data_IF_289807555756
#
_entry.id   IF_289807555756
#
_cell.length_a   1.000
_cell.length_b   1.000
_cell.length_c   1.000
_cell.angle_alpha   90.00
_cell.angle_beta   90.00
_cell.angle_gamma   90.00
#
_symmetry.space_group_name_H-M   'P 1'
#
loop_
_entity.id
_entity.type
_entity.pdbx_description
1 polymer ?
#
# COMPACT_ATOMS: atom_id res chain seq x y z
N UNK A 1 15.39 10.66 16.11
CA UNK A 1 15.83 11.30 14.40
C UNK A 1 14.53 12.13 14.40
N UNK A 2 15.06 12.28 13.13
CA UNK A 2 13.86 13.44 12.37
C UNK A 2 13.79 13.10 10.50
N UNK A 3 12.40 12.08 11.07
CA UNK A 3 12.51 11.54 9.77
C UNK A 3 11.97 12.38 7.99
N UNK A 4 12.38 12.70 7.27
CA UNK A 4 11.21 13.14 6.59
C UNK A 4 10.40 12.51 5.04
N UNK A 5 9.14 12.29 4.88
CA UNK A 5 8.43 11.47 3.51
C UNK A 5 8.40 12.07 2.39
N UNK A 6 8.59 11.62 1.25
CA UNK A 6 7.65 12.38 0.47
C UNK A 6 7.66 11.21 -0.77
N UNK A 7 6.32 11.44 -1.13
CA UNK A 7 4.94 10.71 -2.29
C UNK A 7 5.56 11.06 -2.93
N UNK A 8 6.37 10.72 -4.32
CA UNK A 8 6.32 11.18 -5.70
C UNK A 8 4.99 11.31 -6.68
N UNK A 9 4.52 10.34 -6.52
CA UNK A 9 3.24 10.10 -6.97
C UNK A 9 2.52 10.76 -6.48
N UNK A 10 1.95 11.32 -4.94
CA UNK A 10 0.92 12.04 -4.78
C UNK A 10 1.47 13.65 -4.95
N UNK A 11 2.95 14.18 -4.71
CA UNK A 11 3.04 15.14 -5.09
C UNK A 11 3.18 15.49 -6.65
N UNK A 12 3.12 14.96 -8.03
CA UNK A 12 2.62 14.58 -9.05
C UNK A 12 1.13 15.50 -9.77
N UNK A 13 0.52 15.08 -8.57
CA UNK A 13 -0.97 15.18 -9.27
C UNK A 13 -2.04 16.92 -8.61
N UNK A 14 -1.15 18.07 -9.28
CA UNK A 14 -2.65 18.85 -9.22
C UNK A 14 -3.71 18.50 -9.47
N UNK A 15 -4.39 17.74 -8.81
CA UNK A 15 -5.97 17.03 -8.70
C UNK A 15 -7.11 17.91 -9.45
N UNK A 16 -7.15 18.24 -11.46
CA UNK A 16 -8.30 17.58 -11.74
C UNK A 16 -8.96 16.66 -11.80
N UNK A 17 -10.21 16.85 -11.03
CA UNK A 17 -11.21 15.85 -11.02
C UNK A 17 -11.20 14.73 -9.61
N UNK A 18 -11.49 15.29 -8.50
CA UNK A 18 -12.23 14.29 -6.94
C UNK A 18 -11.48 13.21 -6.75
N UNK A 19 -10.12 13.00 -8.09
CA UNK A 19 -9.22 11.94 -7.70
C UNK A 19 -9.27 11.56 -5.87
N UNK A 20 -9.56 10.32 -5.72
CA UNK A 20 -8.89 9.66 -4.19
C UNK A 20 -7.63 9.44 -4.19
N UNK A 21 -7.00 10.31 -3.39
CA UNK A 21 -5.66 10.15 -2.68
C UNK A 21 -5.62 8.39 -2.22
N UNK A 22 -5.28 7.54 -3.13
CA UNK A 22 -4.64 6.16 -2.27
C UNK A 22 -3.42 6.75 -1.41
N UNK A 23 -3.06 6.17 0.03
CA UNK A 23 -2.04 6.24 0.95
C UNK A 23 -0.75 5.17 0.18
N UNK A 24 0.82 5.95 0.07
CA UNK A 24 1.36 4.83 -0.12
C UNK A 24 1.98 4.54 1.02
N UNK A 25 1.20 3.08 0.91
CA UNK A 25 1.16 1.80 2.04
C UNK A 25 2.47 1.80 2.47
N UNK A 26 3.59 1.84 1.83
CA UNK A 26 5.14 2.05 2.01
C UNK A 26 5.40 2.82 2.97
N UNK A 27 4.89 4.41 3.05
CA UNK A 27 5.19 4.85 3.65
C UNK A 27 4.39 5.46 4.69
N UNK A 28 3.09 5.08 4.82
CA UNK A 28 2.41 4.98 6.15
C UNK A 28 3.15 3.74 7.46
N UNK A 29 3.55 2.45 6.76
CA UNK A 29 4.71 1.72 7.48
C UNK A 29 6.00 2.40 7.82
N UNK A 30 6.34 2.85 7.21
CA UNK A 30 8.05 3.74 7.47
C UNK A 30 7.36 4.56 8.69
N UNK A 31 6.77 5.48 8.37
CA UNK A 31 5.85 6.19 9.33
C UNK A 31 5.78 5.76 10.78
N UNK A 32 4.71 4.34 10.63
CA UNK A 32 4.26 3.66 12.27
C UNK A 32 5.96 2.79 12.60
N UNK A 33 6.76 2.97 11.61
CA UNK A 33 7.75 2.33 12.57
C UNK A 33 8.66 3.35 13.08
N UNK A 34 8.72 4.20 12.52
CA UNK A 34 9.27 5.86 13.09
C UNK A 34 9.02 6.45 14.23
N UNK A 35 7.50 6.28 14.23
CA UNK A 35 6.34 7.07 15.14
C UNK A 35 6.99 5.77 16.57
N UNK A 36 7.02 4.52 16.37
CA UNK A 36 6.89 3.87 17.29
C UNK A 36 8.83 4.01 17.93
N UNK A 37 9.64 4.12 17.63
CA UNK A 37 10.82 4.55 18.15
C UNK A 37 11.12 5.88 18.31
N UNK A 38 9.75 6.84 18.64
CA UNK A 38 9.96 8.39 19.46
C UNK A 38 10.65 9.36 18.42
N UNK A 39 10.53 8.65 16.79
CA UNK A 39 11.17 9.68 16.05
C UNK A 39 10.15 10.81 15.50
N UNK A 40 10.54 11.70 15.26
CA UNK A 40 9.75 12.96 14.55
C UNK A 40 9.90 12.62 13.16
N UNK A 41 8.16 12.42 13.06
CA UNK A 41 7.98 11.71 10.85
C UNK A 41 6.85 13.49 10.48
N UNK A 42 7.32 13.58 9.03
CA UNK A 42 6.75 14.91 8.89
C UNK A 42 7.08 14.43 7.12
N UNK A 43 6.01 15.04 6.50
CA UNK A 43 6.31 15.05 4.72
C UNK A 43 7.32 16.33 4.69
N UNK A 44 8.34 16.08 3.95
CA UNK A 44 9.91 16.56 3.96
C UNK A 44 9.90 17.86 3.03
N UNK A 45 10.31 19.04 4.11
CA UNK A 45 10.26 20.55 3.34
C UNK A 45 11.73 20.69 2.55
N UNK A 46 11.82 21.53 1.94
CA UNK A 46 13.28 21.95 1.60
C UNK A 46 14.20 22.67 2.45
N UNK A 47 13.43 23.17 3.65
CA UNK A 47 14.25 24.34 3.90
C UNK A 47 14.63 24.00 5.53
N UNK A 48 13.90 22.09 5.67
CA UNK A 48 14.37 21.27 7.21
C UNK A 48 15.36 20.55 6.75
N UNK A 49 16.20 20.52 7.73
CA UNK A 49 17.30 19.09 7.59
C UNK A 49 16.69 17.89 8.57
N UNK A 50 17.20 16.77 7.77
CA UNK A 50 16.80 15.22 7.88
C UNK A 50 17.70 14.45 8.50
N UNK A 51 17.43 13.85 9.20
CA UNK A 51 18.75 12.50 9.55
C UNK A 51 18.34 11.65 8.36
N UNK A 52 17.23 11.68 8.32
CA UNK A 52 16.29 10.56 7.16
C UNK A 52 15.37 10.75 6.03
N UNK A 53 15.63 10.55 4.70
CA UNK A 53 14.40 10.97 3.88
C UNK A 53 14.17 9.86 3.30
N UNK A 54 13.14 9.22 3.35
CA UNK A 54 12.30 8.30 2.70
C UNK A 54 11.31 8.79 1.31
N UNK A 55 12.02 8.21 0.03
CA UNK A 55 11.27 8.64 -1.14
C UNK A 55 10.78 7.65 -1.49
N UNK A 56 9.30 7.54 -1.96
CA UNK A 56 8.12 6.47 -2.70
C UNK A 56 8.09 6.96 -3.87
N UNK A 57 8.24 6.15 -4.71
CA UNK A 57 7.83 5.96 -6.26
C UNK A 57 6.90 4.95 -6.79
N UNK A 58 5.85 4.70 -6.63
CA UNK A 58 5.11 3.46 -7.14
C UNK A 58 5.19 3.05 -9.02
N UNK A 59 5.00 4.10 -9.67
CA UNK A 59 4.55 4.18 -10.80
C UNK A 59 6.08 5.29 -11.70
N UNK A 60 6.80 3.83 -12.80
CA UNK A 60 8.09 4.47 -13.62
C UNK A 60 7.60 5.44 -14.54
N UNK A 61 6.49 5.52 -14.75
CA UNK A 61 6.02 6.96 -15.85
C UNK A 61 5.53 8.26 -14.91
N UNK A 62 5.85 8.18 -13.64
CA UNK A 62 5.72 9.29 -12.90
C UNK A 62 6.83 10.18 -12.68
N UNK A 63 6.90 11.53 -13.20
CA UNK A 63 8.01 12.49 -13.18
C UNK A 63 9.17 12.44 -11.30
N UNK A 64 10.68 12.34 -11.49
CA UNK A 64 11.06 12.37 -10.58
C UNK A 64 11.08 13.58 -9.78
N UNK A 65 10.94 13.82 -8.62
CA UNK A 65 11.42 14.96 -7.78
C UNK A 65 12.48 15.10 -7.55
N UNK A 66 12.93 16.60 -8.90
CA UNK A 66 13.89 16.75 -8.86
C UNK A 66 14.73 17.92 -7.54
N UNK A 67 13.36 18.08 -6.52
CA UNK A 67 13.93 19.09 -5.77
C UNK A 67 15.03 18.30 -4.61
N UNK A 68 15.87 19.48 -4.30
CA UNK A 68 16.93 19.43 -3.30
C UNK A 68 16.34 19.63 -1.90
N UNK A 69 16.93 18.60 -1.20
CA UNK A 69 16.70 18.28 0.67
C UNK A 69 17.81 18.25 0.86
N UNK A 70 17.70 19.00 2.44
CA UNK A 70 19.03 19.12 3.35
C UNK A 70 18.54 17.33 4.16
N UNK A 71 19.50 16.72 4.00
CA UNK A 71 19.26 15.30 4.50
C UNK A 71 20.60 14.67 4.82
N UNK A 72 20.78 13.56 6.03
CA UNK A 72 22.42 13.11 5.81
C UNK A 72 21.96 11.39 5.15
N UNK A 73 21.13 11.07 4.73
CA UNK A 73 20.28 9.94 3.79
C UNK A 73 19.33 10.39 3.10
N UNK A 74 18.98 9.78 2.09
CA UNK A 74 18.01 9.79 1.11
C UNK A 74 17.66 8.28 0.81
N UNK A 75 17.45 7.61 1.71
CA UNK A 75 16.67 6.13 0.67
C UNK A 75 15.16 6.21 -0.05
N UNK A 76 15.61 5.58 -1.59
CA UNK A 76 14.64 5.65 -2.14
C UNK A 76 14.26 4.26 -2.73
N UNK A 77 12.86 3.83 -2.85
CA UNK A 77 11.90 2.98 -2.78
C UNK A 77 10.58 2.57 -3.76
N UNK A 78 9.97 1.76 -3.79
CA UNK A 78 9.28 1.24 -4.71
C UNK A 78 9.14 1.19 -6.30
N UNK A 79 8.36 0.50 -6.92
CA UNK A 79 8.73 -0.20 -7.89
C UNK A 79 9.01 0.92 -9.06
N UNK A 80 8.93 2.41 -9.08
CA UNK A 80 8.72 3.06 -10.17
C UNK A 80 10.43 3.62 -10.28
N UNK A 81 11.15 3.18 -9.21
CA UNK A 81 12.71 3.49 -8.88
C UNK A 81 13.44 1.93 -9.11
N UNK A 82 13.16 1.06 -8.43
CA UNK A 82 13.65 -0.35 -8.15
C UNK A 82 12.50 -1.63 -8.79
N UNK A 83 12.39 -2.10 -9.11
CA UNK A 83 10.89 -3.20 -9.11
C UNK A 83 11.20 -4.35 -8.40
N UNK A 84 12.71 -4.66 -8.19
CA UNK A 84 13.24 -5.64 -6.83
C UNK A 84 13.00 -4.63 -5.61
N UNK A 85 12.66 -3.50 -5.22
CA UNK A 85 12.51 -2.56 -3.97
C UNK A 85 11.11 -3.21 -3.20
N UNK A 86 11.81 -3.99 -1.98
CA UNK A 86 10.58 -4.10 -0.72
C UNK A 86 11.63 -3.86 0.26
N UNK A 87 10.38 -3.43 1.03
CA UNK A 87 10.51 -2.82 2.57
C UNK A 87 11.26 -4.06 3.42
N UNK A 88 11.81 -3.96 4.15
CA UNK A 88 12.26 -4.90 5.32
C UNK A 88 11.30 -5.77 5.87
N UNK A 89 11.17 -6.84 6.17
CA UNK A 89 10.33 -8.06 7.05
C UNK A 89 9.19 -7.39 8.02
N UNK A 90 10.31 -6.55 8.91
CA UNK A 90 10.19 -5.81 10.13
C UNK A 90 8.85 -4.70 10.13
N UNK A 91 9.03 -4.18 9.10
CA UNK A 91 8.09 -2.36 8.74
C UNK A 91 7.30 -3.01 7.65
N UNK A 92 7.48 -3.94 6.58
CA UNK A 92 6.23 -4.23 5.83
C UNK A 92 5.02 -5.32 6.53
N UNK A 93 5.72 -5.55 7.96
CA UNK A 93 4.17 -6.68 8.61
C UNK A 93 3.80 -5.48 9.60
N UNK A 94 4.15 -4.33 9.30
CA UNK A 94 3.09 -2.97 10.26
C UNK A 94 2.71 -2.69 10.24
N UNK A 95 1.63 -2.21 11.08
CA UNK A 95 -0.11 -1.53 10.33
C UNK A 95 0.12 -0.22 10.20
N UNK A 96 -0.47 0.37 8.81
CA UNK A 96 -0.25 1.50 8.26
C UNK A 96 -0.12 2.89 9.05
N UNK A 97 0.32 3.57 9.30
CA UNK A 97 0.23 4.71 9.70
C UNK A 97 -0.45 6.19 9.00
N UNK A 98 -2.11 6.07 8.96
CA UNK A 98 -2.56 6.64 7.91
C UNK A 98 -2.36 8.15 8.72
N UNK A 99 -1.91 9.04 9.43
CA UNK A 99 -2.62 10.09 10.15
C UNK A 99 -1.11 10.78 9.36
N UNK A 100 -0.42 10.49 8.66
CA UNK A 100 0.29 11.19 7.89
C UNK A 100 -0.51 11.32 6.70
N UNK A 101 -1.48 11.37 5.83
CA UNK A 101 -2.43 11.37 5.24
C UNK A 101 -3.67 11.97 5.35
N UNK A 102 -4.19 13.28 6.04
CA UNK A 102 -5.21 13.55 6.69
C UNK A 102 -6.62 13.29 5.99
N UNK A 103 -6.64 13.25 4.54
CA UNK A 103 -7.67 13.21 3.81
C UNK A 103 -8.07 11.39 3.92
N UNK A 104 -7.34 10.50 3.95
CA UNK A 104 -7.87 9.15 4.27
C UNK A 104 -9.15 9.44 5.34
N UNK A 105 -10.08 9.13 5.21
CA UNK A 105 -11.60 8.41 6.24
C UNK A 105 -11.28 7.92 6.87
N UNK A 106 -11.73 7.97 8.20
CA UNK A 106 -11.53 7.45 9.44
C UNK A 106 -11.81 5.85 9.70
N UNK A 107 -13.13 6.04 8.70
CA UNK A 107 -13.47 4.39 8.99
C UNK A 107 -12.99 3.47 7.66
N UNK A 108 -11.50 3.97 6.41
CA UNK A 108 -11.51 3.10 5.64
C UNK A 108 -9.68 2.84 5.87
N UNK A 109 -9.62 1.65 5.37
CA UNK A 109 -8.76 0.79 5.79
C UNK A 109 -7.85 0.44 4.21
N UNK A 110 -6.93 0.38 4.34
CA UNK A 110 -6.37 -0.02 2.73
C UNK A 110 -4.83 -1.24 2.49
N UNK A 111 -5.38 -2.26 2.18
CA UNK A 111 -4.29 -3.54 1.98
C UNK A 111 -4.31 -4.93 1.41
N UNK A 112 -3.62 -5.51 1.71
CA UNK A 112 -3.73 -6.94 0.31
C UNK A 112 -4.11 -7.81 1.49
N UNK A 113 -4.79 -8.91 1.03
CA UNK A 113 -4.97 -10.13 1.44
C UNK A 113 -3.83 -11.02 1.00
N UNK A 114 -3.55 -10.80 -0.32
CA UNK A 114 -2.67 -11.73 -0.80
C UNK A 114 -1.81 -11.17 -1.53
N UNK A 115 -0.55 -11.61 -1.73
CA UNK A 115 0.22 -11.03 -3.06
C UNK A 115 0.78 -12.11 -4.27
N UNK A 116 0.98 -11.39 -5.44
CA UNK A 116 1.58 -12.19 -6.62
C UNK A 116 0.44 -12.72 -7.30
N UNK A 117 0.16 -13.04 -8.18
CA UNK A 117 -0.70 -13.42 -9.20
C UNK A 117 -0.20 -14.69 -10.13
N UNK A 118 -0.78 -15.79 -10.41
CA UNK A 118 -0.70 -17.26 -11.26
C UNK A 118 -1.05 -16.80 -12.10
N UNK A 119 -1.41 -15.37 -13.46
CA UNK A 119 -1.38 -14.95 -14.79
C UNK A 119 -0.14 -14.45 -14.89
N UNK A 120 0.13 -14.96 -16.29
CA UNK A 120 1.21 -14.40 -17.09
C UNK A 120 1.16 -13.37 -18.01
N UNK A 121 0.32 -12.33 -17.67
CA UNK A 121 0.08 -11.65 -18.90
C UNK A 121 1.22 -10.40 -19.11
N UNK A 122 1.51 -10.66 -20.46
CA UNK A 122 2.49 -10.17 -20.99
C UNK A 122 3.39 -8.59 -20.86
N UNK A 123 2.10 -7.49 -20.41
CA UNK A 123 2.53 -6.50 -20.27
C UNK A 123 2.46 -6.44 -18.63
N UNK A 124 2.25 -7.14 -17.57
CA UNK A 124 2.40 -7.14 -16.32
C UNK A 124 3.21 -7.55 -15.10
N UNK A 125 3.60 -6.61 -14.49
CA UNK A 125 5.03 -6.65 -13.31
C UNK A 125 5.04 -7.39 -12.62
N UNK A 126 3.67 -7.58 -12.27
CA UNK A 126 3.20 -8.83 -10.60
C UNK A 126 4.12 -10.18 -10.88
N UNK A 127 4.15 -10.66 -11.91
CA UNK A 127 4.89 -11.73 -11.95
C UNK A 127 6.62 -11.74 -11.58
N UNK A 128 7.00 -10.60 -12.45
CA UNK A 128 8.52 -10.84 -11.78
C UNK A 128 8.54 -9.82 -10.62
N UNK A 129 7.48 -9.10 -9.91
CA UNK A 129 7.75 -8.35 -8.77
C UNK A 129 7.23 -9.01 -7.35
N UNK A 130 6.35 -9.64 -7.24
CA UNK A 130 5.87 -10.49 -6.74
C UNK A 130 5.57 -11.97 -6.67
N UNK A 131 6.01 -12.77 -7.97
CA UNK A 131 5.87 -13.82 -8.26
C UNK A 131 4.29 -14.87 -7.99
N UNK A 132 4.62 -16.02 -7.95
CA UNK A 132 3.13 -16.89 -6.99
C UNK A 132 2.19 -16.23 -6.09
N UNK A 133 1.44 -16.32 -6.38
CA UNK A 133 0.29 -15.77 -5.71
C UNK A 133 0.31 -16.56 -4.15
N UNK A 134 0.20 -15.91 -3.26
CA UNK A 134 0.32 -16.35 -1.88
C UNK A 134 -0.57 -15.78 -0.64
N UNK A 135 -1.25 -16.17 0.51
CA UNK A 135 -1.56 -15.11 1.59
C UNK A 135 -0.43 -14.57 2.14
N UNK A 136 -0.86 -13.43 2.58
CA UNK A 136 -0.18 -12.00 3.10
C UNK A 136 -0.95 -11.76 4.35
N UNK A 137 -1.82 -11.01 4.28
CA UNK A 137 -2.43 -10.32 5.43
C UNK A 137 -3.46 -10.60 6.00
N UNK A 138 -4.19 -11.09 7.04
CA UNK A 138 -5.60 -11.09 7.14
C UNK A 138 -6.34 -9.96 7.21
N UNK A 139 -7.66 -10.12 7.14
CA UNK A 139 -8.51 -9.03 6.73
C UNK A 139 -8.77 -8.10 8.17
N UNK A 140 -8.87 -8.71 9.14
CA UNK A 140 -9.14 -8.61 10.65
C UNK A 140 -7.78 -7.70 10.81
N UNK A 141 -6.65 -7.86 10.14
CA UNK A 141 -5.49 -7.34 10.74
C UNK A 141 -5.66 -6.02 9.59
N UNK A 142 -6.31 -5.76 8.58
CA UNK A 142 -6.53 -4.79 8.01
C UNK A 142 -7.40 -3.76 8.22
N UNK A 143 -8.40 -4.07 8.96
CA UNK A 143 -9.80 -3.88 9.78
C UNK A 143 -9.41 -3.12 11.15
N UNK A 144 -8.66 -2.46 11.21
CA UNK A 144 -7.93 -1.90 12.54
C UNK A 144 -8.57 -1.21 13.25
N UNK A 145 -8.68 -0.84 14.52
CA UNK A 145 -8.98 0.92 14.94
C UNK A 145 -10.61 1.47 14.53
N UNK A 146 -11.38 0.23 14.25
CA UNK A 146 -12.74 0.01 14.34
C UNK A 146 -13.20 0.46 12.50
N UNK A 147 -12.17 0.54 12.09
CA UNK A 147 -12.51 0.70 10.04
C UNK A 147 -12.88 -0.75 9.77
N UNK A 148 -14.30 0.15 9.21
CA UNK A 148 -15.26 -1.11 8.58
C UNK A 148 -15.21 -0.85 7.22
N UNK A 149 -14.49 0.20 6.02
CA UNK A 149 -14.48 0.23 4.95
C UNK A 149 -12.86 -0.16 4.63
N UNK A 150 -13.02 -1.05 3.52
CA UNK A 150 -11.80 -1.83 3.00
C UNK A 150 -11.35 -1.47 2.01
N UNK A 151 -10.15 -1.14 1.26
CA UNK A 151 -9.69 -0.91 -0.29
C UNK A 151 -9.08 -1.75 -0.33
N UNK A 152 -9.09 -3.25 -1.04
CA UNK A 152 -8.17 -4.25 -0.83
C UNK A 152 -7.69 -4.24 -2.81
N UNK A 153 -5.97 -4.04 -2.12
CA UNK A 153 -5.51 -4.08 -3.94
C UNK A 153 -4.71 -5.17 -4.19
N UNK A 154 -5.73 -6.38 -4.00
CA UNK A 154 -4.55 -7.61 -4.32
C UNK A 154 -5.01 -7.48 -6.02
N UNK A 155 -4.08 -8.55 -6.12
CA UNK A 155 -3.62 -8.47 -7.74
C UNK A 155 -4.51 -9.63 -8.80
N UNK A 156 -4.97 -10.82 -7.84
CA UNK A 156 -6.01 -11.89 -8.17
C UNK A 156 -6.75 -12.35 -6.74
N UNK A 157 -7.11 -12.02 -5.95
CA UNK A 157 -7.62 -12.92 -4.54
C UNK A 157 -8.04 -13.83 -4.78
N UNK A 158 -8.93 -14.18 -5.87
CA UNK A 158 -10.12 -15.46 -6.10
C UNK A 158 -8.70 -16.76 -6.60
N UNK A 159 -8.24 -16.08 -6.82
CA UNK A 159 -6.50 -17.60 -7.26
C UNK A 159 -6.27 -17.82 -5.99
N UNK A 160 -6.36 -17.11 -4.75
CA UNK A 160 -5.89 -17.86 -3.46
C UNK A 160 -6.78 -19.25 -3.03
N UNK A 161 -8.15 -19.78 -3.87
CA UNK A 161 -8.84 -20.74 -3.43
C UNK A 161 -9.02 -20.73 -1.70
N UNK A 162 -8.84 -21.35 -1.15
CA UNK A 162 -9.64 -21.63 -0.02
C UNK A 162 -8.86 -20.20 0.97
N UNK A 163 -7.87 -19.55 1.36
CA UNK A 163 -8.28 -18.82 1.55
C UNK A 163 -8.57 -17.54 1.47
N UNK A 164 -8.74 -17.25 -0.03
CA UNK A 164 -9.61 -16.24 -0.80
C UNK A 164 -11.36 -16.43 -0.18
N UNK A 165 -11.88 -18.00 -0.04
CA UNK A 165 -12.89 -18.27 0.72
C UNK A 165 -13.26 -18.12 1.91
N UNK A 166 -12.02 -17.87 2.73
CA UNK A 166 -12.03 -17.99 4.26
C UNK A 166 -12.07 -16.32 4.29
N UNK A 167 -10.84 -15.47 3.96
CA UNK A 167 -11.17 -14.05 3.92
C UNK A 167 -12.20 -13.33 3.62
N UNK A 168 -13.40 -14.17 2.38
CA UNK A 168 -14.79 -13.17 1.66
C UNK A 168 -15.51 -13.53 3.07
N UNK A 169 -15.54 -14.50 3.62
CA UNK A 169 -16.74 -15.24 4.84
C UNK A 169 -16.31 -14.44 6.03
N UNK A 170 -14.92 -14.25 6.04
CA UNK A 170 -14.76 -13.34 7.46
C UNK A 170 -15.49 -11.80 7.12
N UNK A 171 -15.32 -11.47 5.77
CA UNK A 171 -15.63 -10.00 5.32
C UNK A 171 -17.05 -10.24 5.86
N UNK A 172 -17.55 -11.05 5.15
CA UNK A 172 -19.33 -11.29 5.21
C UNK A 172 -19.97 -11.10 6.96
N UNK A 173 -19.08 -12.11 7.32
CA UNK A 173 -19.49 -12.50 9.00
C UNK A 173 -19.12 -10.95 9.86
N UNK A 174 -18.17 -9.94 9.41
CA UNK A 174 -17.81 -8.91 10.36
C UNK A 174 -18.39 -7.73 9.51
N UNK A 175 -19.44 -7.97 8.40
CA UNK A 175 -20.20 -6.45 7.56
C UNK A 175 -18.83 -5.94 7.51
N UNK A 176 -17.77 -5.94 6.76
CA UNK A 176 -17.31 -5.08 6.53
C UNK A 176 -17.55 -4.62 4.81
N UNK A 177 -17.37 -3.36 4.40
CA UNK A 177 -17.44 -2.84 3.18
C UNK A 177 -16.59 -2.81 2.24
N UNK A 178 -16.40 -3.40 1.22
CA UNK A 178 -14.94 -4.03 0.63
C UNK A 178 -15.13 -3.11 -0.63
N UNK A 179 -13.94 -2.40 -1.41
CA UNK A 179 -13.68 -2.17 -2.96
C UNK A 179 -12.40 -3.18 -2.97
N UNK A 180 -12.29 -3.74 -4.07
CA UNK A 180 -11.85 -4.78 -5.15
C UNK A 180 -10.97 -3.99 -5.79
N UNK A 181 -9.94 -2.91 -5.27
CA UNK A 181 -9.74 -2.17 -6.67
C UNK A 181 -9.40 -2.63 -7.82
N UNK A 182 -8.91 -3.55 -7.96
CA UNK A 182 -7.75 -4.22 -9.15
C UNK A 182 -8.59 -5.03 -9.71
N UNK A 183 -9.90 -5.05 -9.24
CA UNK A 183 -10.86 -6.08 -10.20
C UNK A 183 -10.64 -7.38 -9.69
N UNK A 184 -11.29 -8.31 -9.95
CA UNK A 184 -11.36 -9.63 -9.49
C UNK A 184 -11.54 -10.47 -10.99
N UNK A 185 -10.99 -11.58 -11.06
CA UNK A 185 -11.11 -12.42 -11.99
C UNK A 185 -11.96 -13.75 -12.31
N UNK A 186 -12.92 -12.61 -13.10
CA UNK A 186 -14.35 -13.65 -13.68
C UNK A 186 -14.31 -15.04 -13.36
N UNK A 187 -13.25 -15.37 -14.18
CA UNK A 187 -13.19 -16.56 -14.65
C UNK A 187 -12.89 -17.51 -13.52
N UNK A 188 -12.84 -17.52 -11.90
CA UNK A 188 -12.59 -18.00 -11.20
C UNK A 188 -13.99 -17.95 -10.17
N UNK A 189 -14.95 -17.19 -10.36
CA UNK A 189 -15.95 -17.27 -10.04
C UNK A 189 -16.59 -18.37 -10.09
N UNK A 190 -16.95 -19.16 -8.53
CA UNK A 190 -17.79 -20.19 -9.04
C UNK A 190 -19.02 -20.06 -7.92
N UNK A 191 -20.38 -20.85 -7.80
CA UNK A 191 -21.29 -20.70 -7.44
C UNK A 191 -20.99 -20.55 -5.65
N UNK A 192 -20.01 -21.15 -5.36
CA UNK A 192 -19.75 -20.86 -3.98
C UNK A 192 -18.94 -19.30 -3.68
N UNK A 193 -18.45 -18.37 -4.73
CA UNK A 193 -18.32 -17.23 -4.25
C UNK A 193 -19.13 -16.39 -4.49
N UNK A 194 -20.04 -16.92 -5.75
CA UNK A 194 -21.51 -15.70 -6.29
C UNK A 194 -22.82 -16.11 -4.97
N UNK A 195 -22.76 -16.68 -3.78
CA UNK A 195 -23.56 -17.00 -2.92
C UNK A 195 -23.12 -15.95 -2.03
#
# INVERSE_FOLDING_TARGET
MKVGLIDVDGHAKKKKWGATIYPNLALCKIAAYHKAQGDEVEWALHMCHYDRIYMAKVFNFSPDDMSIYDADEIIRGGTGYDIQSQLPDYIDKLQPDYSIYPNIPADTAYGFLTRGCPNKCPWCVVPIKEGKIRPYMDVTDIAINGRTKLVLMDNNILAAGDYAIEQLQKIIDRGYRIDFNQALDARLVTDRIAQ
#
